data_IF_978764320562
#
_entry.id   IF_978764320562
#
_cell.length_a   1.000
_cell.length_b   1.000
_cell.length_c   1.000
_cell.angle_alpha   90.00
_cell.angle_beta   90.00
_cell.angle_gamma   90.00
#
_symmetry.space_group_name_H-M   'P 1'
#
loop_
_entity.id
_entity.type
_entity.pdbx_description
1 polymer ?
#
# COMPACT_ATOMS: atom_id res chain seq x y z
N UNK A 1 -19.11 2.29 -29.00
CA UNK A 1 -17.98 0.86 -29.62
C UNK A 1 -17.32 1.79 -30.58
N UNK A 2 -16.54 1.69 -30.15
CA UNK A 2 -15.09 2.36 -30.96
C UNK A 2 -14.58 1.83 -32.03
N UNK A 3 -14.19 1.91 -33.59
CA UNK A 3 -14.43 1.34 -34.87
C UNK A 3 -12.88 0.82 -34.24
N UNK A 4 -13.02 -0.76 -35.45
CA UNK A 4 -11.73 -1.06 -35.39
C UNK A 4 -10.56 -0.23 -36.47
N UNK A 5 -9.65 0.47 -36.15
CA UNK A 5 -8.66 1.50 -36.45
C UNK A 5 -7.47 1.12 -35.64
N UNK A 6 -6.45 0.48 -35.98
CA UNK A 6 -5.53 0.62 -35.16
C UNK A 6 -5.42 1.23 -33.84
N UNK A 7 -5.63 0.32 -32.77
CA UNK A 7 -5.85 1.18 -31.46
C UNK A 7 -4.44 1.62 -30.89
N UNK A 8 -4.77 2.75 -30.83
CA UNK A 8 -3.50 3.88 -30.41
C UNK A 8 -2.93 3.17 -28.70
N UNK A 9 -1.48 3.14 -28.66
CA UNK A 9 -1.11 1.98 -27.18
C UNK A 9 -1.18 3.59 -26.41
N UNK A 10 -2.55 2.84 -25.44
CA UNK A 10 -2.35 4.12 -24.26
C UNK A 10 -2.08 3.54 -23.07
N UNK A 11 -1.98 5.12 -21.72
CA UNK A 11 -1.35 4.55 -20.85
C UNK A 11 -2.19 5.04 -19.77
N UNK A 12 -3.08 4.89 -18.68
CA UNK A 12 -3.44 5.41 -17.40
C UNK A 12 -2.47 5.28 -16.50
N UNK A 13 -1.89 6.40 -16.29
CA UNK A 13 -1.11 6.63 -15.06
C UNK A 13 -1.80 6.90 -13.81
N UNK A 14 -2.67 6.43 -12.91
CA UNK A 14 -3.25 7.12 -12.13
C UNK A 14 -2.04 7.18 -10.77
N UNK A 15 -1.93 8.31 -10.37
CA UNK A 15 -1.03 9.39 -9.62
C UNK A 15 -0.94 9.69 -8.28
N UNK A 16 -2.38 9.37 -8.04
CA UNK A 16 -2.83 9.63 -6.66
C UNK A 16 -4.48 9.87 -6.58
N UNK A 17 -4.72 10.77 -5.48
CA UNK A 17 -4.01 11.07 -3.97
C UNK A 17 -4.01 10.37 -2.94
N UNK A 18 -3.25 10.38 -2.35
CA UNK A 18 -2.75 9.32 -1.03
C UNK A 18 -4.22 9.54 -0.35
N UNK A 19 -4.60 8.27 0.18
CA UNK A 19 -6.08 7.98 1.04
C UNK A 19 -7.30 8.39 0.36
N UNK A 20 -7.03 8.11 -1.58
CA UNK A 20 -8.64 8.19 -1.55
C UNK A 20 -8.75 7.35 -2.29
N UNK A 21 -8.59 5.78 -1.89
CA UNK A 21 -8.91 4.47 -2.26
C UNK A 21 -7.84 4.48 -3.34
N UNK A 22 -6.81 4.41 -3.18
CA UNK A 22 -5.71 4.06 -4.34
C UNK A 22 -5.02 2.75 -3.60
N UNK A 23 -5.13 2.54 -2.73
CA UNK A 23 -5.00 0.59 -2.27
C UNK A 23 -5.88 -0.39 -2.86
N UNK A 24 -7.21 0.17 -2.37
CA UNK A 24 -8.19 -0.42 -2.86
C UNK A 24 -8.08 -0.95 -4.27
N UNK A 25 -7.92 -0.10 -5.59
CA UNK A 25 -8.03 0.16 -6.46
C UNK A 25 -6.53 -0.32 -6.86
N UNK A 26 -5.44 -0.46 -6.72
CA UNK A 26 -4.53 -1.03 -7.05
C UNK A 26 -4.41 -2.76 -6.30
N UNK A 27 -4.75 -2.92 -4.99
CA UNK A 27 -5.24 -4.31 -5.20
C UNK A 27 -6.26 -4.83 -6.29
N UNK A 28 -6.72 -4.25 -6.72
CA UNK A 28 -8.03 -5.31 -8.03
C UNK A 28 -7.47 -5.35 -8.91
N UNK A 29 -6.07 -4.31 -9.72
CA UNK A 29 -5.92 -4.34 -10.58
C UNK A 29 -4.59 -5.33 -10.49
N UNK A 30 -3.97 -5.77 -9.68
CA UNK A 30 -2.71 -6.56 -9.36
C UNK A 30 -3.23 -7.89 -9.29
N UNK A 31 -4.17 -8.44 -8.08
CA UNK A 31 -5.13 -9.47 -8.24
C UNK A 31 -5.54 -10.39 -9.55
N UNK A 32 -5.79 -8.87 -10.33
CA UNK A 32 -6.90 -9.45 -11.87
C UNK A 32 -6.02 -9.40 -13.14
N UNK A 33 -4.69 -9.14 -12.33
CA UNK A 33 -3.45 -8.46 -13.78
C UNK A 33 -3.73 -9.78 -15.08
N UNK A 34 -3.85 -10.77 -14.32
CA UNK A 34 -4.22 -12.02 -15.75
C UNK A 34 -5.51 -11.80 -16.41
N UNK A 35 -6.20 -12.06 -15.71
CA UNK A 35 -7.68 -11.94 -16.02
C UNK A 35 -8.04 -10.09 -17.41
N UNK A 36 -7.17 -9.69 -16.92
CA UNK A 36 -7.25 -7.78 -17.67
C UNK A 36 -6.34 -8.04 -18.84
N UNK A 37 -5.16 -8.63 -18.46
CA UNK A 37 -4.50 -8.54 -19.99
C UNK A 37 -4.67 -9.89 -20.88
N UNK A 38 -6.17 -10.76 -20.56
CA UNK A 38 -6.83 -10.99 -21.13
C UNK A 38 -7.70 -10.43 -22.27
N UNK A 39 -8.13 -8.89 -21.76
CA UNK A 39 -9.09 -8.22 -21.91
C UNK A 39 -8.50 -7.26 -23.00
N UNK A 40 -7.15 -7.22 -23.17
CA UNK A 40 -6.32 -5.95 -23.56
C UNK A 40 -5.74 -5.21 -22.66
N UNK A 41 -5.59 -5.30 -21.53
CA UNK A 41 -5.56 -3.93 -20.43
C UNK A 41 -4.09 -4.53 -19.77
N UNK A 42 -3.25 -4.21 -19.68
CA UNK A 42 -1.49 -4.26 -19.30
C UNK A 42 -1.44 -3.21 -17.45
N UNK A 43 -1.28 -4.83 -17.06
CA UNK A 43 -1.02 -3.87 -15.58
C UNK A 43 0.92 -4.29 -15.35
N UNK A 44 1.73 -3.82 -15.52
CA UNK A 44 3.29 -4.21 -15.83
C UNK A 44 3.85 -4.36 -14.21
N UNK A 45 3.06 -5.18 -13.44
CA UNK A 45 3.73 -5.31 -11.98
C UNK A 45 4.22 -7.33 -12.17
N UNK A 46 5.25 -7.44 -11.92
CA UNK A 46 5.56 -8.82 -11.23
C UNK A 46 4.77 -9.62 -10.02
N UNK A 47 5.27 -8.36 -8.89
CA UNK A 47 5.33 -8.02 -7.85
C UNK A 47 4.22 -7.19 -7.23
N UNK A 48 3.31 -6.79 -6.27
CA UNK A 48 2.56 -6.27 -5.82
C UNK A 48 3.24 -4.68 -5.74
N UNK A 49 3.86 -4.65 -4.95
CA UNK A 49 5.21 -3.03 -4.71
C UNK A 49 6.16 -2.40 -5.93
N UNK A 50 6.01 -3.56 -6.81
CA UNK A 50 7.09 -2.75 -8.49
C UNK A 50 6.15 -1.60 -9.09
N UNK A 51 4.94 -0.81 -8.59
CA UNK A 51 4.71 -0.08 -8.85
C UNK A 51 5.07 1.07 -7.83
N UNK A 52 5.02 0.55 -6.43
CA UNK A 52 5.58 1.61 -5.93
C UNK A 52 7.45 1.92 -5.91
N UNK A 53 7.95 0.96 -6.16
CA UNK A 53 9.47 0.88 -6.06
C UNK A 53 9.26 1.67 -7.77
N UNK A 54 8.49 1.56 -8.57
CA UNK A 54 9.01 2.59 -9.87
C UNK A 54 8.56 3.89 -9.61
N UNK A 55 7.75 4.38 -8.44
CA UNK A 55 7.39 5.69 -8.55
C UNK A 55 9.07 6.19 -7.46
N UNK A 56 9.15 5.59 -7.03
CA UNK A 56 10.92 5.99 -6.06
C UNK A 56 11.59 6.29 -6.92
N UNK A 57 11.93 5.14 -7.67
CA UNK A 57 12.96 5.36 -8.49
C UNK A 57 12.78 7.00 -9.64
N UNK A 58 11.45 6.57 -10.33
CA UNK A 58 11.43 8.34 -11.28
C UNK A 58 11.52 9.13 -10.50
N UNK A 59 10.93 9.34 -8.41
CA UNK A 59 11.60 10.54 -7.81
C UNK A 59 12.48 10.71 -7.21
N UNK A 60 13.29 9.76 -7.21
CA UNK A 60 14.80 9.71 -6.43
C UNK A 60 14.61 9.61 -4.77
N UNK A 61 13.07 9.05 -4.63
CA UNK A 61 13.09 9.24 -3.12
C UNK A 61 13.90 8.49 -2.52
N UNK A 62 13.90 9.24 -0.87
CA UNK A 62 14.55 9.00 -0.23
C UNK A 62 13.72 8.75 1.30
N UNK A 63 13.31 7.17 1.26
CA UNK A 63 12.42 7.01 2.44
C UNK A 63 12.78 7.11 3.98
N UNK A 64 12.34 7.80 4.94
CA UNK A 64 13.19 8.30 6.23
C UNK A 64 14.22 8.49 6.17
N UNK A 65 15.13 8.93 4.98
CA UNK A 65 16.50 9.26 4.78
C UNK A 65 16.93 7.97 4.68
N UNK A 66 16.89 7.31 3.92
CA UNK A 66 16.98 6.25 3.52
C UNK A 66 17.10 5.54 2.14
N UNK A 67 17.84 5.10 1.28
CA UNK A 67 17.49 4.50 -0.17
C UNK A 67 16.83 3.84 -0.17
N UNK A 68 16.37 2.90 -1.28
CA UNK A 68 15.65 2.25 -1.54
C UNK A 68 16.64 1.09 -3.20
N UNK A 69 17.87 0.62 -2.74
CA UNK A 69 18.55 0.09 -4.16
C UNK A 69 17.50 -0.90 -4.86
N UNK A 70 16.89 -1.47 -4.19
CA UNK A 70 15.67 -2.17 -5.04
C UNK A 70 14.89 -1.40 -5.79
N UNK A 71 14.80 -0.45 -5.77
CA UNK A 71 13.85 0.53 -6.71
C UNK A 71 14.82 1.17 -7.78
N UNK A 72 15.84 0.78 -7.95
CA UNK A 72 16.87 1.37 -8.92
C UNK A 72 16.41 0.93 -10.09
N UNK A 73 15.92 1.89 -11.55
CA UNK A 73 15.60 1.13 -12.59
C UNK A 73 14.72 0.40 -12.85
N UNK A 74 13.37 0.41 -11.70
CA UNK A 74 12.31 0.08 -11.80
C UNK A 74 11.18 1.11 -12.62
N UNK A 75 11.18 2.16 -12.60
CA UNK A 75 10.57 3.03 -13.28
C UNK A 75 10.75 2.35 -14.85
N UNK A 76 12.04 2.44 -15.10
CA UNK A 76 12.17 2.22 -16.93
C UNK A 76 12.15 0.81 -16.85
N UNK A 77 11.68 -0.53 -16.43
CA UNK A 77 11.69 -1.66 -16.53
C UNK A 77 9.92 -1.57 -16.76
N UNK A 78 9.15 -1.02 -15.74
CA UNK A 78 7.76 -0.63 -16.06
C UNK A 78 7.60 0.37 -17.64
N UNK A 79 8.25 1.04 -18.04
CA UNK A 79 7.78 2.06 -18.90
C UNK A 79 8.45 1.13 -20.32
N UNK A 80 9.19 0.30 -20.25
CA UNK A 80 9.81 -0.91 -21.22
C UNK A 80 8.43 -1.85 -21.93
N UNK A 81 7.76 -2.34 -20.88
CA UNK A 81 6.66 -3.32 -20.78
C UNK A 81 5.51 -2.56 -21.23
N UNK A 82 5.35 -1.13 -20.90
CA UNK A 82 4.09 -0.32 -22.01
C UNK A 82 4.51 -0.48 -22.98
N UNK A 83 5.70 0.20 -23.28
CA UNK A 83 5.89 0.52 -25.03
C UNK A 83 5.80 -0.95 -25.64
N UNK A 84 6.27 -1.43 -25.13
CA UNK A 84 6.45 -3.47 -25.62
C UNK A 84 4.83 -3.79 -26.37
N UNK A 85 3.70 -2.89 -24.90
CA UNK A 85 2.29 -3.77 -25.29
C UNK A 85 1.27 -3.03 -26.23
N UNK A 86 1.26 -3.64 -27.39
CA UNK A 86 0.28 -2.49 -28.66
C UNK A 86 -1.20 -2.53 -27.86
N UNK A 87 -1.79 -2.53 -26.74
CA UNK A 87 -2.90 -1.80 -26.45
C UNK A 87 -3.24 -1.26 -24.91
N UNK A 88 -3.77 -1.17 -24.61
CA UNK A 88 -3.97 -0.29 -23.02
C UNK A 88 -3.42 -0.87 -21.81
N UNK A 89 -2.32 0.22 -21.49
CA UNK A 89 -1.79 0.04 -20.16
C UNK A 89 -2.03 0.71 -19.11
N UNK A 90 -2.53 0.29 -17.58
CA UNK A 90 -2.32 1.33 -16.24
C UNK A 90 -0.92 1.33 -15.42
N UNK A 91 -0.42 2.01 -15.39
CA UNK A 91 0.59 2.18 -14.41
C UNK A 91 -0.24 3.23 -12.91
N UNK A 92 -0.42 2.54 -11.79
CA UNK A 92 -1.11 2.80 -10.64
C UNK A 92 -0.54 3.10 -9.37
N UNK A 93 0.46 4.23 -8.61
CA UNK A 93 0.68 4.36 -6.97
C UNK A 93 0.32 5.42 -6.72
N UNK A 94 -0.10 6.17 -5.74
CA UNK A 94 -0.37 7.14 -5.00
C UNK A 94 1.09 8.51 -5.05
N UNK A 95 2.04 7.54 -4.94
CA UNK A 95 3.71 8.14 -4.64
C UNK A 95 4.49 9.22 -5.55
N UNK A 96 3.43 9.00 -6.74
CA UNK A 96 3.73 9.68 -8.00
C UNK A 96 3.09 11.11 -8.16
N UNK A 97 2.13 11.21 -7.22
CA UNK A 97 0.86 12.56 -6.71
C UNK A 97 2.49 14.06 -6.10
N UNK A 98 3.36 13.13 -5.69
CA UNK A 98 4.36 13.90 -5.26
C UNK A 98 5.74 14.33 -6.14
N UNK A 99 5.31 14.03 -7.23
CA UNK A 99 6.56 14.13 -8.14
C UNK A 99 6.45 15.50 -9.04
N UNK A 100 7.58 16.28 -9.26
CA UNK A 100 7.82 17.71 -9.73
C UNK A 100 7.50 17.83 -11.22
N UNK A 101 7.11 18.90 -11.53
CA UNK A 101 6.78 19.24 -12.97
C UNK A 101 8.03 18.37 -14.09
N UNK A 102 9.18 18.63 -13.67
CA UNK A 102 10.28 17.95 -14.61
C UNK A 102 10.21 16.02 -14.10
N UNK A 103 10.16 15.20 -13.19
CA UNK A 103 9.86 14.32 -12.80
C UNK A 103 8.19 13.59 -13.68
N UNK A 104 7.44 14.72 -13.69
CA UNK A 104 5.98 14.13 -14.62
C UNK A 104 6.37 14.49 -15.79
N UNK A 105 7.07 15.06 -16.50
CA UNK A 105 7.68 15.28 -18.10
C UNK A 105 8.34 14.15 -18.00
N UNK A 106 9.46 13.75 -17.59
CA UNK A 106 10.28 12.59 -17.99
C UNK A 106 9.34 11.19 -17.54
N UNK A 107 8.06 11.32 -17.19
CA UNK A 107 7.65 9.87 -16.91
C UNK A 107 6.60 9.61 -18.17
N UNK A 108 6.18 11.14 -18.12
CA UNK A 108 4.95 11.11 -19.76
C UNK A 108 5.85 10.57 -21.42
N UNK A 109 7.19 11.27 -20.81
CA UNK A 109 7.75 11.03 -22.44
C UNK A 109 8.25 9.82 -22.27
N UNK A 110 8.78 9.01 -20.98
CA UNK A 110 9.54 7.73 -21.01
C UNK A 110 8.60 6.24 -22.00
N UNK A 111 6.78 7.17 -21.43
CA UNK A 111 5.94 6.04 -22.28
C UNK A 111 5.44 6.08 -23.65
N UNK A 112 6.04 7.00 -24.35
CA UNK A 112 6.16 7.17 -26.22
C UNK A 112 6.32 5.97 -26.72
N UNK A 113 5.62 5.79 -27.59
CA UNK A 113 4.83 6.65 -28.48
C UNK A 113 3.08 6.62 -27.70
N UNK A 114 2.82 5.82 -26.62
CA UNK A 114 1.59 5.75 -26.23
C UNK A 114 1.08 7.12 -25.70
N UNK A 115 -0.02 6.93 -26.08
CA UNK A 115 -0.90 8.59 -25.77
C UNK A 115 -0.98 7.81 -23.96
N UNK A 116 -0.97 8.87 -23.20
CA UNK A 116 -0.75 9.19 -21.91
C UNK A 116 -1.98 9.93 -21.29
N UNK A 117 -2.88 9.13 -20.46
CA UNK A 117 -3.70 9.46 -19.86
C UNK A 117 -3.38 9.53 -18.48
N UNK A 118 -3.43 10.83 -17.64
CA UNK A 118 -3.39 11.06 -16.01
C UNK A 118 -4.80 10.65 -15.36
N UNK A 119 -4.91 10.08 -14.63
CA UNK A 119 -6.21 9.70 -13.78
C UNK A 119 -5.63 10.19 -11.75
N UNK A 120 -6.53 10.31 -11.29
CA UNK A 120 -6.47 10.88 -10.24
C UNK A 120 -7.87 10.67 -9.47
N UNK A 121 -7.64 10.12 -8.21
CA UNK A 121 -9.05 9.32 -7.41
C UNK A 121 -8.65 10.96 -6.23
N UNK A 122 -10.09 11.41 -5.66
CA UNK A 122 -10.05 12.93 -4.89
C UNK A 122 -11.00 12.34 -3.94
N UNK A 123 -11.20 12.64 -2.85
CA UNK A 123 -11.90 12.31 -1.68
C UNK A 123 -11.65 13.90 -0.76
N UNK A 124 -12.67 14.01 -0.23
CA UNK A 124 -13.01 14.83 1.06
C UNK A 124 -12.26 15.30 1.76
N UNK A 125 -11.45 16.14 1.95
CA UNK A 125 -10.27 16.67 3.39
C UNK A 125 -11.17 16.37 4.35
N UNK A 126 -12.00 16.31 4.92
CA UNK A 126 -12.62 15.80 6.44
C UNK A 126 -12.01 14.39 6.39
N UNK A 127 -12.29 13.44 5.52
CA UNK A 127 -11.79 12.20 5.86
C UNK A 127 -9.99 12.15 5.88
N UNK A 128 -9.89 12.63 4.75
CA UNK A 128 -7.96 12.87 4.51
C UNK A 128 -7.57 12.97 5.70
N UNK A 129 -7.55 14.35 6.27
CA UNK A 129 -6.86 14.79 7.09
C UNK A 129 -6.55 13.74 7.94
N UNK A 130 -7.67 13.66 9.08
CA UNK A 130 -7.48 12.53 10.33
C UNK A 130 -6.72 11.06 9.69
N UNK A 131 -7.29 10.95 8.73
CA UNK A 131 -6.25 9.42 7.87
C UNK A 131 -4.90 9.82 7.88
N UNK A 132 -4.33 10.74 7.02
CA UNK A 132 -2.95 11.28 7.26
C UNK A 132 -2.01 11.52 8.51
N UNK A 133 -2.83 12.15 9.17
CA UNK A 133 -2.67 12.60 10.88
C UNK A 133 -2.10 10.70 11.57
N UNK A 134 -3.17 10.27 11.59
CA UNK A 134 -2.51 8.27 11.82
C UNK A 134 -1.81 8.05 11.38
N UNK A 135 -1.90 7.91 10.15
CA UNK A 135 -0.77 7.56 9.14
C UNK A 135 0.84 8.31 9.49
N UNK A 136 0.89 9.43 10.20
CA UNK A 136 2.47 10.36 10.31
C UNK A 136 2.62 9.58 12.25
N UNK A 137 1.45 9.30 12.66
CA UNK A 137 1.42 9.05 14.27
C UNK A 137 1.79 7.18 13.71
N UNK A 138 1.73 6.60 13.39
CA UNK A 138 2.20 5.51 12.56
C UNK A 138 3.66 5.49 11.99
N UNK A 139 4.36 6.70 11.56
CA UNK A 139 5.81 6.45 11.24
C UNK A 139 6.35 7.49 12.63
N UNK A 140 5.78 8.03 13.42
CA UNK A 140 6.88 8.28 14.51
C UNK A 140 5.83 10.02 15.05
N UNK A 141 5.14 10.45 14.63
CA UNK A 141 4.88 11.51 15.19
C UNK A 141 4.06 11.34 15.97
N UNK A 142 4.33 12.53 16.88
CA UNK A 142 3.80 12.67 18.60
C UNK A 142 2.97 13.77 19.02
N UNK A 143 2.89 14.76 18.11
CA UNK A 143 1.89 15.53 18.11
C UNK A 143 0.21 14.98 17.91
N UNK A 144 -0.28 15.66 18.60
CA UNK A 144 -1.78 15.65 18.75
C UNK A 144 -2.77 16.22 17.51
N UNK A 145 -3.82 16.32 17.12
CA UNK A 145 -4.17 16.31 15.62
C UNK A 145 -4.34 17.42 15.82
N UNK A 146 -4.46 18.37 16.74
CA UNK A 146 -4.32 19.81 16.20
C UNK A 146 -2.92 20.79 16.32
N UNK A 147 -1.87 20.21 16.37
CA UNK A 147 -0.42 20.83 16.97
C UNK A 147 -0.03 20.30 15.47
N UNK A 148 -0.68 19.42 14.69
CA UNK A 148 0.06 18.53 13.28
C UNK A 148 -1.06 19.45 12.51
N UNK A 149 -2.08 19.89 12.44
CA UNK A 149 -3.18 20.32 11.93
C UNK A 149 -2.54 21.88 11.53
N UNK A 150 -2.19 22.06 12.26
CA UNK A 150 -1.73 23.84 12.75
C UNK A 150 -0.49 23.86 11.70
N UNK A 151 0.30 22.88 11.82
CA UNK A 151 1.83 22.50 11.14
C UNK A 151 1.48 22.47 9.61
N UNK A 152 0.73 21.28 9.10
CA UNK A 152 0.40 21.16 7.89
C UNK A 152 -0.19 22.67 7.29
N UNK A 153 -1.00 23.40 8.03
CA UNK A 153 -1.77 24.51 7.21
C UNK A 153 -0.97 25.64 7.59
N UNK A 154 0.17 25.96 8.04
CA UNK A 154 0.74 26.99 7.51
C UNK A 154 2.23 26.77 6.35
N UNK A 155 1.56 25.59 5.78
CA UNK A 155 2.28 25.64 4.05
C UNK A 155 3.81 25.97 4.08
N UNK A 156 4.69 25.35 5.66
CA UNK A 156 5.74 25.82 5.53
C UNK A 156 6.34 24.67 4.69
N UNK A 157 7.28 25.10 4.15
CA UNK A 157 7.94 23.72 2.84
C UNK A 157 9.33 23.68 3.53
N UNK A 158 9.52 24.24 4.93
CA UNK A 158 11.51 23.56 5.46
C UNK A 158 11.32 22.58 5.77
N UNK A 159 10.16 21.80 5.88
CA UNK A 159 10.32 20.07 6.36
C UNK A 159 9.81 19.22 5.47
N UNK A 160 10.65 18.50 4.94
CA UNK A 160 10.16 17.39 4.21
C UNK A 160 8.54 16.81 3.92
N UNK A 161 8.47 16.48 5.15
CA UNK A 161 6.91 15.94 5.22
C UNK A 161 5.88 16.70 5.02
N UNK A 162 6.16 18.00 5.55
CA UNK A 162 4.78 19.24 5.16
C UNK A 162 5.05 19.66 4.20
N UNK A 163 6.15 19.21 3.23
CA UNK A 163 6.18 19.89 1.80
C UNK A 163 5.83 18.57 0.86
N UNK A 164 5.88 17.37 0.69
CA UNK A 164 5.62 15.97 0.54
C UNK A 164 4.07 16.12 0.45
N UNK A 165 3.25 16.12 1.94
CA UNK A 165 1.75 16.50 1.87
C UNK A 165 0.97 17.51 0.99
N UNK A 166 1.81 18.53 0.83
CA UNK A 166 0.72 19.34 -0.30
C UNK A 166 1.21 19.11 -1.59
N UNK A 167 2.34 18.72 -2.17
CA UNK A 167 2.67 17.88 -3.29
C UNK A 167 1.78 17.23 -3.80
N UNK A 168 1.32 16.01 -2.32
CA UNK A 168 0.90 14.66 -2.81
C UNK A 168 -0.76 15.34 -3.07
N UNK A 169 -1.07 15.79 -2.16
CA UNK A 169 -2.70 15.98 -1.28
C UNK A 169 -3.52 17.45 -2.05
N UNK A 170 -2.60 18.32 -2.90
CA UNK A 170 -3.28 19.64 -3.54
C UNK A 170 -3.58 19.00 -4.57
N UNK A 171 -5.01 18.59 -4.78
CA UNK A 171 -4.88 18.13 -6.57
C UNK A 171 -4.94 18.86 -7.20
N UNK A 172 -5.32 20.09 -7.28
CA UNK A 172 -5.03 21.16 -8.55
C UNK A 172 -3.97 21.45 -8.66
N UNK A 173 -3.05 21.66 -7.77
CA UNK A 173 -1.28 22.16 -8.16
C UNK A 173 -0.87 20.19 -8.81
N UNK A 174 -1.20 19.11 -7.92
CA UNK A 174 -0.95 17.99 -8.60
C UNK A 174 -0.62 17.46 -10.10
N UNK A 175 -2.37 17.95 -10.23
CA UNK A 175 -2.78 17.79 -11.87
C UNK A 175 -2.05 19.05 -12.67
N UNK A 176 -1.94 20.21 -12.03
CA UNK A 176 -0.88 20.97 -12.95
C UNK A 176 0.13 20.76 -13.22
N UNK A 177 0.67 20.22 -12.05
CA UNK A 177 2.08 19.59 -12.58
C UNK A 177 1.84 18.28 -13.90
N UNK A 178 1.34 17.46 -13.43
CA UNK A 178 0.86 16.36 -14.52
C UNK A 178 0.34 16.15 -15.55
N UNK A 179 -0.40 17.61 -16.08
CA UNK A 179 -1.42 17.79 -17.16
C UNK A 179 -0.62 18.74 -18.09
N UNK A 180 0.36 19.55 -17.77
CA UNK A 180 0.74 21.10 -18.19
C UNK A 180 1.10 20.40 -19.44
N UNK A 181 1.25 19.42 -20.56
CA UNK A 181 1.23 19.00 -22.17
C UNK A 181 0.58 18.41 -22.16
N UNK A 182 -0.45 17.83 -21.36
CA UNK A 182 -1.64 17.20 -22.05
C UNK A 182 -2.83 17.52 -22.37
N UNK A 183 -3.43 17.54 -23.56
CA UNK A 183 -5.19 18.31 -23.46
C UNK A 183 -5.98 17.63 -22.03
N UNK A 184 -6.86 18.74 -22.04
CA UNK A 184 -7.61 18.50 -20.75
C UNK A 184 -8.28 17.04 -20.84
N UNK A 185 -8.98 16.74 -22.09
CA UNK A 185 -9.41 15.15 -22.52
C UNK A 185 -8.22 14.28 -21.84
N UNK A 186 -7.44 14.27 -21.28
CA UNK A 186 -6.40 13.05 -21.02
C UNK A 186 -6.22 13.20 -19.83
N UNK A 187 -6.86 14.24 -19.04
CA UNK A 187 -6.78 13.70 -17.48
C UNK A 187 -7.98 13.73 -16.83
N UNK A 188 -8.72 12.51 -16.39
CA UNK A 188 -9.32 12.53 -15.62
C UNK A 188 -9.48 12.31 -13.81
N UNK A 189 -10.61 13.09 -12.77
CA UNK A 189 -10.38 13.06 -11.99
C UNK A 189 -12.04 12.72 -11.16
N UNK A 190 -12.06 11.36 -10.99
CA UNK A 190 -12.47 10.23 -10.03
C UNK A 190 -13.04 11.05 -8.78
N UNK A 191 -13.83 11.34 -8.92
CA UNK A 191 -14.17 11.48 -7.22
C UNK A 191 -14.37 10.19 -6.29
N UNK A 192 -13.89 9.62 -4.79
CA UNK A 192 -14.33 8.60 -3.99
C UNK A 192 -16.18 8.99 -3.42
N UNK A 193 -16.71 7.78 -3.62
CA UNK A 193 -18.16 8.42 -3.22
C UNK A 193 -18.20 8.64 -1.90
N UNK A 194 -19.11 9.12 -0.98
CA UNK A 194 -19.74 9.84 0.16
C UNK A 194 -19.26 7.68 0.99
N UNK A 195 -19.40 8.55 2.15
CA UNK A 195 -19.66 6.55 3.19
C UNK A 195 -20.91 6.54 2.79
N UNK A 196 -21.08 5.28 3.06
CA UNK A 196 -22.76 4.71 2.84
C UNK A 196 -22.80 4.17 1.30
N UNK A 197 -22.26 4.72 0.54
CA UNK A 197 -22.35 4.48 -1.10
C UNK A 197 -21.97 3.32 -1.06
N UNK A 198 -22.36 2.06 -2.34
CA UNK A 198 -22.12 0.76 -2.38
C UNK A 198 -20.61 0.86 -2.91
N UNK A 199 -19.66 -0.12 -2.34
CA UNK A 199 -18.34 0.04 -2.42
C UNK A 199 -17.70 -0.60 -3.31
N UNK A 200 -18.27 -0.56 -4.77
CA UNK A 200 -17.85 -0.95 -5.94
C UNK A 200 -17.98 0.37 -6.93
N UNK A 201 -18.66 1.39 -6.14
CA UNK A 201 -18.54 2.47 -7.25
C UNK A 201 -17.36 3.17 -7.32
N UNK A 202 -16.62 3.55 -6.82
CA UNK A 202 -14.87 3.32 -6.97
C UNK A 202 -14.39 3.20 -7.92
N UNK A 203 -14.14 1.56 -8.25
CA UNK A 203 -14.39 0.82 -8.84
C UNK A 203 -14.81 0.93 -10.54
N UNK A 204 -16.34 1.31 -10.34
CA UNK A 204 -17.33 1.40 -11.67
C UNK A 204 -16.48 2.52 -12.29
N UNK A 205 -16.19 3.65 -11.40
CA UNK A 205 -15.60 5.38 -12.24
C UNK A 205 -14.63 4.51 -12.44
N UNK A 206 -13.44 4.07 -11.99
CA UNK A 206 -12.36 3.93 -12.36
C UNK A 206 -12.22 2.84 -13.72
N UNK A 207 -12.97 2.14 -13.60
CA UNK A 207 -12.90 0.80 -14.54
C UNK A 207 -13.82 1.77 -15.90
N UNK A 208 -14.33 2.26 -15.88
CA UNK A 208 -15.08 3.28 -16.74
C UNK A 208 -14.25 4.31 -17.70
N UNK A 209 -12.81 4.87 -16.93
CA UNK A 209 -11.96 5.95 -17.39
C UNK A 209 -11.07 4.98 -18.63
N UNK A 210 -10.54 3.81 -17.20
CA UNK A 210 -9.40 2.97 -18.10
C UNK A 210 -10.02 1.54 -19.59
N UNK A 211 -11.79 2.30 -20.22
CA UNK A 211 -12.27 1.59 -21.19
C UNK A 211 -12.93 -0.37 -20.49
N UNK A 212 -13.01 -0.58 -19.43
CA UNK A 212 -13.51 -1.82 -18.90
C UNK A 212 -14.65 -1.54 -18.19
N UNK A 213 -15.33 -3.05 -18.42
CA UNK A 213 -16.53 -3.32 -17.49
C UNK A 213 -16.34 -3.68 -16.28
N UNK A 214 -16.70 -2.92 -15.42
CA UNK A 214 -16.49 -2.67 -13.54
C UNK A 214 -16.69 -4.69 -13.45
N UNK A 215 -17.79 -5.48 -14.13
CA UNK A 215 -18.15 -6.67 -14.00
C UNK A 215 -17.16 -7.51 -14.61
N UNK A 216 -16.18 -7.55 -14.99
CA UNK A 216 -15.25 -7.84 -15.95
C UNK A 216 -14.35 -8.48 -14.48
N UNK A 217 -14.47 -8.11 -13.07
CA UNK A 217 -13.61 -8.28 -12.56
C UNK A 217 -14.48 -8.82 -10.87
N UNK A 218 -14.03 -9.60 -10.34
CA UNK A 218 -14.94 -10.29 -9.12
C UNK A 218 -14.46 -9.51 -7.99
N UNK A 219 -14.98 -8.26 -7.20
CA UNK A 219 -14.34 -7.29 -5.72
C UNK A 219 -14.41 -8.27 -4.90
N UNK A 220 -15.31 -9.60 -4.85
CA UNK A 220 -15.26 -10.24 -3.91
C UNK A 220 -14.03 -11.17 -3.27
N UNK A 221 -13.17 -11.51 -4.49
CA UNK A 221 -11.94 -11.94 -4.38
C UNK A 221 -11.05 -11.09 -3.86
N UNK A 222 -11.39 -9.65 -3.82
CA UNK A 222 -10.46 -9.23 -3.36
C UNK A 222 -10.37 -9.02 -1.80
N UNK A 223 -9.53 -9.69 -0.86
CA UNK A 223 -9.82 -9.08 0.83
C UNK A 223 -9.28 -7.91 0.76
N UNK A 224 -10.43 -7.30 1.13
CA UNK A 224 -9.95 -5.63 1.48
C UNK A 224 -10.40 -5.11 3.31
N UNK A 225 -9.47 -5.27 3.63
CA UNK A 225 -9.39 -5.00 5.55
C UNK A 225 -8.87 -3.54 5.30
N UNK A 226 -9.46 -3.03 5.13
CA UNK A 226 -9.48 -1.21 5.70
C UNK A 226 -9.54 -1.06 6.96
N UNK A 227 -9.14 -2.14 8.08
CA UNK A 227 -8.90 -2.00 9.43
C UNK A 227 -8.35 -0.47 10.28
N UNK A 228 -8.78 0.64 9.44
CA UNK A 228 -7.83 2.01 10.15
C UNK A 228 -8.35 1.82 11.60
N UNK A 229 -7.19 2.67 12.26
CA UNK A 229 -7.08 2.62 13.80
C UNK A 229 -8.32 3.67 14.32
N UNK A 230 -9.22 2.82 15.46
CA UNK A 230 -9.56 3.82 16.55
C UNK A 230 -8.65 5.25 17.17
N UNK A 231 -9.32 6.15 17.60
CA UNK A 231 -8.69 7.31 18.50
C UNK A 231 -8.04 7.11 19.30
N UNK A 232 -8.27 5.83 20.58
CA UNK A 232 -7.53 5.35 21.57
C UNK A 232 -6.45 4.39 21.12
N UNK A 233 -6.22 3.74 19.99
CA UNK A 233 -5.12 2.77 19.62
C UNK A 233 -4.64 4.02 18.82
N UNK A 234 -4.69 4.86 17.90
CA UNK A 234 -3.66 5.79 17.66
C UNK A 234 -3.36 6.66 18.73
N UNK A 235 -3.87 6.96 19.83
CA UNK A 235 -3.43 7.84 20.96
C UNK A 235 -2.32 6.78 21.69
N UNK A 236 -2.64 5.65 21.46
CA UNK A 236 -1.35 5.08 22.51
C UNK A 236 -0.29 4.93 21.90
N UNK A 237 -0.01 4.92 20.35
CA UNK A 237 1.15 5.15 19.58
C UNK A 237 1.26 6.49 19.54
N UNK A 238 1.41 7.53 19.67
CA UNK A 238 1.22 8.86 20.24
C UNK A 238 1.82 8.56 21.10
N UNK A 239 1.26 8.39 22.46
CA UNK A 239 1.72 8.52 23.84
C UNK A 239 3.79 7.27 23.63
N UNK A 240 3.42 6.12 23.09
CA UNK A 240 4.73 5.31 22.40
C UNK A 240 5.63 6.61 22.06
N UNK A 241 5.61 7.56 20.98
CA UNK A 241 6.36 8.05 20.44
C UNK A 241 6.66 9.05 21.11
N UNK A 242 6.12 9.79 22.22
CA UNK A 242 6.50 10.87 22.85
C UNK A 242 7.11 10.23 24.00
N UNK A 243 7.36 8.79 24.21
CA UNK A 243 8.68 8.54 24.90
C UNK A 243 9.51 7.76 24.42
N UNK A 244 9.34 7.70 23.17
CA UNK A 244 10.93 6.62 22.42
C UNK A 244 10.86 7.26 21.20
N UNK A 245 10.72 8.10 21.05
CA UNK A 245 10.61 8.40 19.55
C UNK A 245 12.07 8.02 19.02
N UNK A 246 13.28 8.11 19.67
CA UNK A 246 14.62 8.26 19.03
C UNK A 246 15.26 7.12 19.33
N UNK A 247 14.94 5.83 19.93
CA UNK A 247 15.33 4.75 20.16
C UNK A 247 15.72 4.04 19.07
N UNK A 248 14.85 3.83 18.17
CA UNK A 248 14.89 3.48 17.12
C UNK A 248 15.39 3.95 15.69
N UNK A 249 16.04 2.99 14.43
CA UNK A 249 16.51 3.12 13.24
C UNK A 249 15.06 3.31 12.52
N UNK A 250 14.80 4.15 11.38
CA UNK A 250 13.30 4.04 10.89
C UNK A 250 12.58 3.31 10.12
N UNK A 251 13.81 2.01 9.47
CA UNK A 251 13.39 0.61 9.52
C UNK A 251 12.93 0.01 10.26
N UNK A 252 13.40 0.04 11.42
CA UNK A 252 13.11 -0.94 12.36
C UNK A 252 11.92 -0.05 13.57
N UNK A 253 11.78 1.00 13.25
CA UNK A 253 10.33 1.33 14.05
C UNK A 253 9.03 1.27 13.09
N UNK A 254 9.71 1.08 11.27
CA UNK A 254 8.36 1.03 10.22
C UNK A 254 7.95 -0.96 10.46
N UNK A 255 8.87 -1.61 10.87
CA UNK A 255 8.55 -2.96 11.44
C UNK A 255 7.93 -3.32 12.54
N UNK A 256 8.48 -2.74 13.23
CA UNK A 256 7.88 -2.87 14.69
C UNK A 256 6.81 -2.16 15.11
N UNK A 257 6.45 -1.13 14.99
CA UNK A 257 5.46 -0.03 15.18
C UNK A 257 4.73 -0.04 14.46
N UNK A 258 4.79 0.19 12.86
CA UNK A 258 3.73 0.18 12.26
C UNK A 258 3.37 -1.31 11.65
N UNK A 259 4.68 -2.36 11.56
CA UNK A 259 3.77 -3.38 11.14
C UNK A 259 3.40 -4.53 12.24
N UNK A 260 4.14 -4.08 13.73
CA UNK A 260 3.31 -5.28 14.51
C UNK A 260 2.73 -4.78 15.62
N UNK A 261 2.86 -3.58 16.17
CA UNK A 261 1.88 -2.77 16.94
C UNK A 261 0.69 -2.75 16.16
N UNK A 262 0.76 -2.20 15.21
CA UNK A 262 -0.56 -1.14 14.59
C UNK A 262 -1.24 -1.87 13.77
N UNK A 263 -0.69 -2.82 12.77
CA UNK A 263 -1.17 -3.55 12.03
C UNK A 263 -1.84 -5.09 12.40
N UNK A 264 -0.90 -5.63 13.21
CA UNK A 264 -0.98 -6.75 13.57
C UNK A 264 -1.95 -7.21 15.20
N UNK A 265 -1.50 -6.28 15.75
CA UNK A 265 -1.47 -5.98 17.11
C UNK A 265 -3.19 -5.07 17.54
N UNK A 266 -2.95 -3.73 17.17
CA UNK A 266 -4.00 -2.72 17.44
C UNK A 266 -5.24 -3.02 16.36
N UNK A 267 -4.71 -3.14 15.23
CA UNK A 267 -6.18 -3.15 13.88
C UNK A 267 -7.21 -4.41 13.94
N UNK A 268 -6.19 -5.67 15.19
CA UNK A 268 -7.50 -6.67 15.07
C UNK A 268 -8.62 -6.72 15.94
N UNK A 269 -8.12 -5.93 16.95
CA UNK A 269 -9.09 -5.70 18.44
C UNK A 269 -9.03 -4.22 18.17
N UNK A 270 -9.45 -3.60 17.42
CA UNK A 270 -9.74 -2.12 17.49
C UNK A 270 -11.35 -2.09 17.78
N UNK A 271 -11.82 -1.27 19.24
CA UNK A 271 -12.51 -1.18 19.29
C UNK A 271 -13.46 0.23 19.68
N UNK A 272 -12.60 1.20 19.72
CA UNK A 272 -12.87 2.52 19.52
C UNK A 272 -13.30 3.36 18.28
N UNK A 273 -13.90 4.79 18.29
CA UNK A 273 -14.19 5.17 17.02
C UNK A 273 -12.76 5.62 15.92
N UNK A 274 -13.33 5.84 15.40
CA UNK A 274 -12.34 6.60 13.92
C UNK A 274 -12.12 8.08 14.41
N UNK A 275 -10.65 8.73 14.56
CA UNK A 275 -10.23 9.78 14.31
C UNK A 275 -11.38 10.44 13.18
N UNK A 276 -11.65 11.81 13.79
CA UNK A 276 -12.66 12.90 12.84
C UNK A 276 -11.84 13.84 13.09
N UNK A 277 -11.96 15.04 12.33
CA UNK A 277 -11.84 16.39 12.25
C UNK A 277 -12.98 16.90 12.71
N UNK A 278 -11.76 17.53 14.13
CA UNK A 278 -12.93 18.91 15.16
C UNK A 278 -13.92 19.53 13.78
N UNK A 279 -15.34 19.89 14.51
CA UNK A 279 -16.05 20.72 14.12
C UNK A 279 -15.63 21.80 13.82
N UNK A 280 -14.68 22.67 14.38
CA UNK A 280 -14.45 23.98 14.83
C UNK A 280 -13.29 24.31 13.33
N UNK A 281 -12.97 23.26 12.72
CA UNK A 281 -12.03 22.96 11.41
C UNK A 281 -12.56 22.90 9.95
N UNK A 282 -14.42 22.73 10.40
CA UNK A 282 -15.02 22.34 9.08
C UNK A 282 -15.13 23.03 8.99
N UNK A 283 -15.37 24.49 8.58
CA UNK A 283 -15.72 25.49 8.03
C UNK A 283 -14.43 25.91 7.14
N UNK A 284 -13.07 25.75 7.74
CA UNK A 284 -12.08 26.57 7.00
C UNK A 284 -11.14 25.24 6.03
N UNK A 285 -11.79 23.99 6.35
CA UNK A 285 -11.55 22.97 5.30
C UNK A 285 -12.23 22.72 4.14
N UNK A 286 -13.66 23.25 4.81
CA UNK A 286 -14.72 23.40 3.39
C UNK A 286 -14.61 24.66 1.98
N UNK A 287 -13.87 25.75 2.52
CA UNK A 287 -13.15 26.60 1.92
C UNK A 287 -12.25 26.32 1.02
N UNK A 288 -11.02 25.61 1.55
CA UNK A 288 -10.29 24.99 0.57
C UNK A 288 -10.79 24.08 -0.35
N UNK A 289 -11.78 23.46 0.44
CA UNK A 289 -12.60 22.31 -0.53
C UNK A 289 -13.21 22.75 -1.90
N UNK A 290 -13.61 23.80 -1.30
CA UNK A 290 -14.47 24.90 -2.35
C UNK A 290 -13.62 25.38 -3.23
N UNK A 291 -12.66 25.85 -3.15
CA UNK A 291 -11.46 26.51 -3.81
C UNK A 291 -10.79 25.15 -4.69
N UNK A 292 -10.62 23.75 -4.18
CA UNK A 292 -10.48 22.83 -5.45
C UNK A 292 -11.55 22.17 -6.27
N UNK A 293 -12.42 22.19 -5.77
CA UNK A 293 -13.76 21.67 -7.04
C UNK A 293 -13.97 22.95 -7.80
N UNK A 294 -13.64 24.29 -7.62
CA UNK A 294 -13.48 25.52 -8.61
C UNK A 294 -12.76 25.21 -9.35
N UNK A 295 -11.66 25.12 -8.89
CA UNK A 295 -10.62 25.10 -10.16
C UNK A 295 -10.50 23.52 -10.98
N UNK A 296 -10.87 22.75 -10.52
CA UNK A 296 -10.90 21.77 -10.97
C UNK A 296 -12.84 21.30 -11.89
N UNK A 297 -13.78 22.26 -11.90
CA UNK A 297 -14.79 22.41 -12.93
C UNK A 297 -14.08 23.85 -13.32
N UNK A 298 -13.08 24.48 -13.27
CA UNK A 298 -12.90 25.77 -14.51
C UNK A 298 -11.93 24.65 -15.31
N UNK A 299 -10.67 23.67 -14.61
CA UNK A 299 -9.87 23.32 -15.59
C UNK A 299 -10.25 22.15 -17.14
N UNK A 300 -11.21 21.64 -17.43
CA UNK A 300 -11.93 21.21 -18.45
C UNK A 300 -11.55 19.76 -18.44
N UNK A 301 -10.79 19.44 -17.46
CA UNK A 301 -11.06 17.91 -16.98
C UNK A 301 -11.89 17.01 -17.01
N UNK A 302 -11.62 15.48 -17.32
CA UNK A 302 -13.28 14.97 -17.61
C UNK A 302 -13.17 14.59 -15.44
N UNK A 303 -14.77 14.87 -15.44
CA UNK A 303 -14.91 14.57 -13.80
C UNK A 303 -15.80 13.47 -13.70
N UNK A 304 -15.04 12.62 -12.88
CA UNK A 304 -15.80 11.22 -12.79
C UNK A 304 -16.65 11.11 -11.49
N UNK A 305 -17.55 11.28 -11.51
CA UNK A 305 -18.42 11.83 -10.12
C UNK A 305 -19.28 13.00 -9.82
N UNK A 306 -19.03 13.57 -8.71
CA UNK A 306 -19.66 14.64 -8.40
C UNK A 306 -18.66 15.48 -7.68
N UNK A 307 -17.92 16.67 -7.57
CA UNK A 307 -17.07 17.60 -7.43
C UNK A 307 -18.06 18.19 -5.62
N UNK A 308 -19.23 17.75 -5.52
CA UNK A 308 -19.94 18.37 -4.38
C UNK A 308 -19.37 16.87 -3.29
N UNK A 309 -18.71 15.46 -3.69
CA UNK A 309 -18.25 14.82 -3.16
C UNK A 309 -16.75 15.06 -2.09
N UNK A 310 -16.60 16.18 -2.69
CA UNK A 310 -15.03 16.63 -1.88
C UNK A 310 -15.24 17.50 -0.96
N UNK A 311 -16.89 18.12 -1.32
CA UNK A 311 -17.28 19.35 0.17
C UNK A 311 -17.68 18.44 1.58
N UNK A 312 -17.61 18.65 2.72
CA UNK A 312 -18.19 18.00 3.75
C UNK A 312 -19.48 17.88 3.64
N UNK A 313 -20.09 16.73 4.17
CA UNK A 313 -21.55 16.28 4.25
C UNK A 313 -22.16 17.99 5.58
N UNK A 314 -23.29 18.46 4.55
CA UNK A 314 -23.94 19.50 5.83
C UNK A 314 -24.14 18.88 7.38
N UNK A 315 -23.96 19.81 8.38
CA UNK A 315 -23.65 19.98 9.83
C UNK A 315 -25.02 18.95 10.16
N UNK A 316 -25.78 18.47 9.91
CA UNK A 316 -27.00 17.39 10.11
C UNK A 316 -26.57 16.11 10.30
N UNK A 317 -25.61 15.92 9.11
CA UNK A 317 -25.47 14.17 9.51
C UNK A 317 -23.83 14.06 9.93
N UNK A 318 -23.33 15.49 10.75
CA UNK A 318 -22.58 15.22 11.75
C UNK A 318 -22.52 15.80 13.12
N UNK A 319 -23.52 15.77 13.51
CA UNK A 319 -23.67 15.78 14.97
C UNK A 319 -24.22 14.61 16.11
N UNK A 320 -24.10 13.45 15.34
CA UNK A 320 -23.73 12.07 16.32
C UNK A 320 -22.58 11.62 16.67
N UNK A 321 -22.46 12.17 17.86
CA UNK A 321 -21.19 11.79 18.39
C UNK A 321 -19.95 12.16 18.30
N UNK A 322 -19.50 13.21 18.49
CA UNK A 322 -18.47 14.63 18.53
C UNK A 322 -17.43 14.01 19.38
N UNK A 323 -16.35 12.94 18.84
CA UNK A 323 -15.78 12.43 19.56
C UNK A 323 -14.36 13.40 18.67
N UNK A 324 -13.72 14.18 19.81
CA UNK A 324 -12.73 15.00 18.75
C UNK A 324 -11.47 14.17 18.95
N UNK A 325 -10.76 14.10 17.93
CA UNK A 325 -9.65 13.14 17.73
C UNK A 325 -8.32 13.76 18.72
N UNK A 326 -8.63 14.56 19.62
CA UNK A 326 -7.78 15.06 20.49
C UNK A 326 -8.20 14.69 21.72
N UNK A 327 -10.47 14.56 21.77
CA UNK A 327 -10.61 14.12 23.36
C UNK A 327 -10.76 12.40 23.37
N UNK A 328 -9.78 11.80 24.07
CA UNK A 328 -9.68 9.94 23.99
C UNK A 328 -10.09 10.33 25.62
N UNK A 329 -10.22 9.53 25.95
CA UNK A 329 -11.20 8.52 27.34
C UNK A 329 -9.57 8.00 27.62
N UNK A 330 -9.01 8.43 28.66
CA UNK A 330 -8.14 7.63 29.46
C UNK A 330 -8.36 6.23 29.82
N UNK A 331 -9.35 5.75 29.86
CA UNK A 331 -9.65 4.37 30.11
C UNK A 331 -9.68 3.62 28.92
N UNK A 332 -10.20 3.94 27.50
CA UNK A 332 -10.49 3.69 26.76
C UNK A 332 -8.82 3.20 26.09
N UNK A 333 -7.80 4.17 26.42
CA UNK A 333 -6.47 3.85 26.31
C UNK A 333 -6.25 2.88 27.04
N UNK A 334 -6.19 3.03 28.13
CA UNK A 334 -5.78 1.80 29.36
C UNK A 334 -5.98 0.39 28.61
N UNK A 335 -7.28 0.37 28.43
CA UNK A 335 -7.84 -1.05 28.00
C UNK A 335 -7.24 -1.43 26.64
N UNK A 336 -6.94 -0.66 25.38
CA UNK A 336 -6.33 -1.04 24.56
C UNK A 336 -4.89 -1.15 24.91
N UNK A 337 -4.57 -0.42 25.90
CA UNK A 337 -3.18 -0.97 26.15
C UNK A 337 -2.95 -2.06 26.83
N UNK A 338 -3.70 -2.25 27.53
CA UNK A 338 -3.38 -3.73 28.58
C UNK A 338 -3.90 -5.06 27.06
N UNK A 339 -4.50 -4.51 26.55
CA UNK A 339 -4.87 -6.36 25.19
C UNK A 339 -3.75 -5.92 24.05
N UNK A 340 -2.99 -4.73 24.15
CA UNK A 340 -1.88 -4.22 23.22
C UNK A 340 -0.35 -5.26 23.73
N UNK A 341 -0.75 -5.55 25.24
CA UNK A 341 0.25 -6.05 26.18
C UNK A 341 0.05 -7.17 26.21
N UNK A 342 -1.11 -7.94 26.17
CA UNK A 342 -1.83 -9.23 26.07
C UNK A 342 -1.08 -9.97 24.93
N UNK A 343 -1.24 -9.29 23.43
CA UNK A 343 -1.34 -9.86 22.35
C UNK A 343 0.06 -10.29 21.79
N UNK A 344 0.72 -8.67 22.20
CA UNK A 344 2.60 -8.71 22.21
C UNK A 344 3.12 -10.11 23.09
N UNK A 345 2.71 -10.05 24.26
CA UNK A 345 3.04 -11.34 25.39
C UNK A 345 2.83 -13.00 24.35
N UNK A 346 1.65 -12.83 24.10
CA UNK A 346 1.28 -14.07 23.25
C UNK A 346 1.85 -14.36 22.30
N UNK A 347 1.84 -13.22 21.29
CA UNK A 347 3.27 -13.21 20.14
C UNK A 347 4.40 -13.29 20.71
N UNK A 348 4.92 -12.74 21.68
CA UNK A 348 6.47 -13.20 21.81
C UNK A 348 6.40 -14.94 22.72
N UNK A 349 5.37 -15.40 23.25
CA UNK A 349 5.34 -16.82 23.33
C UNK A 349 5.68 -17.63 22.26
N UNK A 350 4.61 -17.34 21.16
CA UNK A 350 4.77 -18.20 20.15
C UNK A 350 6.19 -18.22 18.99
N UNK A 351 6.44 -17.23 19.23
CA UNK A 351 8.03 -16.96 18.86
C UNK A 351 9.06 -17.52 19.66
N UNK A 352 9.03 -17.32 20.40
CA UNK A 352 10.16 -17.90 21.57
C UNK A 352 9.55 -19.80 21.37
N UNK A 353 8.76 -20.04 21.55
CA UNK A 353 8.15 -21.65 21.04
C UNK A 353 9.00 -21.94 19.42
N UNK A 354 8.85 -20.88 18.42
CA UNK A 354 8.77 -21.63 17.61
C UNK A 354 10.42 -21.47 17.46
N UNK A 355 11.28 -20.84 17.96
CA UNK A 355 12.63 -20.43 18.10
C UNK A 355 12.85 -21.56 18.82
N UNK A 356 12.56 -22.13 20.22
CA UNK A 356 13.07 -23.37 20.69
C UNK A 356 12.84 -24.86 19.72
N UNK A 357 11.52 -24.71 18.91
CA UNK A 357 11.58 -25.94 17.73
C UNK A 357 12.56 -26.08 16.56
N UNK A 358 12.92 -24.75 16.07
CA UNK A 358 14.32 -24.44 15.21
C UNK A 358 16.00 -25.21 16.13
N UNK A 359 15.93 -24.75 17.31
CA UNK A 359 16.52 -24.81 17.88
C UNK A 359 16.83 -26.56 18.11
N UNK A 360 15.77 -27.27 18.27
CA UNK A 360 15.93 -28.56 18.43
C UNK A 360 16.04 -29.68 17.22
N UNK A 361 15.26 -28.72 16.19
CA UNK A 361 15.71 -29.30 14.87
C UNK A 361 17.03 -29.12 14.47
N UNK A 362 17.87 -28.11 14.81
CA UNK A 362 19.27 -28.17 14.08
C UNK A 362 19.84 -28.86 14.83
N UNK A 363 19.73 -29.08 16.61
CA UNK A 363 20.38 -29.93 17.66
C UNK A 363 20.13 -31.72 17.01
N UNK A 364 19.10 -31.68 16.48
CA UNK A 364 18.35 -33.22 16.27
C UNK A 364 19.82 -33.56 14.72
N UNK A 365 19.54 -32.24 13.95
CA UNK A 365 20.12 -32.71 12.53
C UNK A 365 21.66 -32.68 12.77
N UNK A 366 22.61 -31.72 14.12
CA UNK A 366 24.23 -31.97 13.92
C UNK A 366 24.26 -33.18 14.58
N UNK A 367 22.91 -33.50 15.73
CA UNK A 367 23.03 -35.17 15.81
C UNK A 367 23.52 -36.44 15.16
N UNK A 368 22.55 -36.22 14.09
CA UNK A 368 22.30 -37.07 12.75
C UNK A 368 23.58 -37.16 11.76
N UNK A 369 24.27 -35.95 12.17
CA UNK A 369 25.63 -35.34 11.35
C UNK A 369 26.90 -36.41 12.50
N UNK A 370 27.03 -36.11 13.23
CA UNK A 370 27.77 -36.22 13.95
C UNK A 370 27.55 -37.84 14.56
N UNK A 371 26.85 -38.22 14.49
CA UNK A 371 26.35 -39.85 14.46
C UNK A 371 26.80 -40.70 13.32
N UNK A 372 26.42 -40.02 11.83
CA UNK A 372 27.27 -40.48 10.44
C UNK A 372 28.43 -40.18 10.53
N UNK A 373 29.26 -39.00 10.93
CA UNK A 373 30.68 -39.08 10.83
C UNK A 373 31.58 -39.68 12.13
N UNK A 374 30.77 -40.77 12.62
CA UNK A 374 30.92 -41.64 13.80
C UNK A 374 31.53 -42.62 13.85
N UNK A 375 30.55 -42.91 12.64
CA UNK A 375 30.84 -44.26 11.90
C UNK A 375 31.88 -44.95 11.09
N UNK A 376 31.98 -46.32 11.32
CA UNK A 376 33.16 -46.71 10.70
C UNK A 376 33.19 -46.73 9.12
N UNK A 377 34.38 -46.26 7.78
CA UNK A 377 34.07 -45.56 6.92
C UNK A 377 33.34 -46.92 6.11
N UNK A 378 33.43 -48.09 6.27
CA UNK A 378 32.48 -48.62 5.61
C UNK A 378 30.41 -48.96 5.76
N UNK A 379 30.04 -48.26 6.77
CA UNK A 379 29.42 -48.20 7.58
C UNK A 379 28.71 -46.81 7.56
N UNK A 380 29.39 -45.74 7.29
CA UNK A 380 29.00 -44.39 6.14
C UNK A 380 28.90 -44.39 4.85
N UNK A 381 29.90 -45.20 3.71
CA UNK A 381 29.23 -45.80 2.75
C UNK A 381 27.97 -46.43 2.95
N UNK A 382 27.82 -47.15 3.54
CA UNK A 382 26.56 -48.13 3.52
C UNK A 382 25.05 -47.14 3.87
N UNK A 383 25.45 -46.13 4.63
CA UNK A 383 24.51 -45.59 5.11
C UNK A 383 24.43 -44.59 4.41
N UNK A 384 25.06 -44.19 3.80
CA UNK A 384 24.48 -42.86 2.44
C UNK A 384 24.14 -43.58 1.15
N UNK A 385 24.99 -45.06 0.97
CA UNK A 385 23.80 -45.60 -0.75
C UNK A 385 22.64 -45.64 0.06
N UNK A 386 21.96 -45.80 0.96
CA UNK A 386 20.84 -46.90 1.21
C UNK A 386 19.89 -45.25 1.52
N UNK A 387 20.45 -44.11 1.79
CA UNK A 387 19.73 -42.60 2.23
C UNK A 387 19.64 -42.26 0.59
N UNK A 388 20.45 -42.10 -0.77
CA UNK A 388 20.18 -41.68 -1.64
C UNK A 388 19.63 -42.96 -2.23
N UNK A 389 19.94 -44.29 -2.34
CA UNK A 389 18.65 -45.00 -2.58
C UNK A 389 16.88 -44.57 -2.21
N UNK A 390 16.77 -44.15 -1.64
CA UNK A 390 15.41 -43.21 -0.86
C UNK A 390 14.90 -42.30 -1.98
N UNK A 391 15.75 -41.07 -1.96
CA UNK A 391 16.08 -40.32 -2.85
C UNK A 391 15.55 -40.48 -4.39
N UNK A 392 16.77 -41.16 -4.77
CA UNK A 392 16.81 -41.80 -6.34
C UNK A 392 16.37 -43.05 -6.60
N UNK A 393 15.23 -43.54 -7.14
CA UNK A 393 14.40 -45.01 -7.75
C UNK A 393 15.44 -45.46 -8.09
N UNK A 394 16.42 -44.90 -9.14
CA UNK A 394 17.63 -46.34 -9.72
C UNK A 394 18.61 -46.75 -8.78
N UNK A 395 18.67 -45.98 -7.86
CA UNK A 395 19.52 -46.46 -6.82
C UNK A 395 18.88 -47.56 -5.94
N UNK A 396 17.31 -47.16 -5.70
CA UNK A 396 16.91 -47.97 -4.83
C UNK A 396 16.10 -49.19 -5.35
N UNK A 397 16.46 -48.79 -6.49
CA UNK A 397 16.24 -50.31 -7.16
C UNK A 397 17.21 -51.20 -7.13
N UNK A 398 18.46 -51.15 -7.45
CA UNK A 398 19.58 -51.49 -7.34
C UNK A 398 20.06 -52.55 -6.13
N UNK A 399 19.67 -51.57 -4.87
CA UNK A 399 19.21 -52.17 -3.76
C UNK A 399 18.55 -53.25 -3.15
N UNK A 400 17.73 -53.19 -3.75
CA UNK A 400 16.43 -54.35 -3.64
C UNK A 400 17.11 -55.26 -4.63
N UNK A 401 17.48 -55.68 -5.72
CA UNK A 401 17.90 -56.32 -6.40
C UNK A 401 19.43 -57.47 -5.22
N UNK A 402 20.22 -56.46 -4.73
CA UNK A 402 21.00 -56.62 -3.89
C UNK A 402 20.59 -57.08 -2.76
N UNK A 403 19.96 -56.72 -2.33
CA UNK A 403 19.24 -57.45 -0.96
C UNK A 403 18.30 -58.95 -1.02
N UNK A 404 18.05 -59.13 -2.40
CA UNK A 404 17.37 -60.59 -2.83
C UNK A 404 18.56 -61.48 -3.06
N UNK A 405 19.08 -61.10 -3.56
CA UNK A 405 20.74 -62.07 -4.30
C UNK A 405 21.01 -62.73 -2.57
N UNK A 406 21.49 -61.41 -1.64
CA UNK A 406 21.90 -62.12 -0.28
C UNK A 406 21.15 -62.74 0.56
N UNK A 407 19.45 -62.48 0.33
CA UNK A 407 18.86 -63.50 0.95
C UNK A 407 19.14 -65.19 0.55
N UNK A 408 19.54 -65.66 -0.50
CA UNK A 408 19.30 -66.88 -1.52
C UNK A 408 20.45 -67.52 -1.28
N UNK A 409 21.47 -66.99 -1.06
CA UNK A 409 22.93 -67.65 -0.04
C UNK A 409 22.86 -67.67 1.51
#
# INVERSE_FOLDING_TARGET
>A
MIPPGTAEQRVFLHVGAPKTGTTFVQTVLYHHRDALRGLGLLYPADEYDDHFFAAVDLQDLDFSGERRPEAQGRWEQVAAQVRAWPGTSVISHDVLAGATPEQARLAIESLAPAQVHIVCTARDLVHQLPSHWQEDVKHGQAADFDTWYASIMRRDDSEWQFRWFWRAEDIPDMLHRWASKLPPEQVHVITVPRPGAPVDVLWRRFAGVIGIRADSVDLHAVHHQNKGLGVAEVELIRRVNAAHAHIWSPRRYERDVKGVLAHEVLAEVTHTPRPRLPARLLDEVADLARGWAKDLEESGYDIVGDLGELLPATRSAAASSDVSSDEVDPEDVNEVAATAVFALLARLAECRAAQQAEADRLAAAHAIIDEHRGLPPVERVKRTVVEIGRSNRAVGAALGVYRRLRRRT
#
